data_IF_770686478802
#
_entry.id   IF_770686478802
#
_cell.length_a   1.000
_cell.length_b   1.000
_cell.length_c   1.000
_cell.angle_alpha   90.00
_cell.angle_beta   90.00
_cell.angle_gamma   90.00
#
_symmetry.space_group_name_H-M   'P 1'
#
loop_
_entity.id
_entity.type
_entity.pdbx_description
1 polymer ?
#
# COMPACT_ATOMS: atom_id res chain seq x y z
N UNK A 1 48.02 0.39 10.67
CA UNK A 1 47.47 1.90 10.48
C UNK A 1 46.04 1.94 9.88
N UNK A 2 45.25 1.12 10.98
CA UNK A 2 43.85 1.48 10.26
C UNK A 2 42.98 2.63 9.90
N UNK A 3 42.52 2.83 9.06
CA UNK A 3 41.24 4.23 9.16
C UNK A 3 40.18 3.76 8.98
N UNK A 4 39.53 3.78 10.13
CA UNK A 4 37.65 3.89 10.31
C UNK A 4 37.27 4.71 9.70
N UNK A 5 36.51 4.88 8.76
CA UNK A 5 36.17 5.71 8.47
C UNK A 5 33.96 5.68 8.94
N UNK A 6 34.27 6.94 9.80
CA UNK A 6 32.46 6.36 10.21
C UNK A 6 32.30 7.77 9.35
N UNK A 7 30.84 6.88 8.54
CA UNK A 7 29.94 8.12 7.70
C UNK A 7 28.64 8.17 8.39
N UNK A 8 27.99 8.94 8.00
CA UNK A 8 26.80 9.11 8.85
C UNK A 8 25.70 9.41 7.69
N UNK A 9 24.50 7.80 7.89
CA UNK A 9 23.82 8.08 6.55
C UNK A 9 22.95 9.16 6.51
N UNK A 10 23.19 10.06 5.68
CA UNK A 10 22.09 11.33 5.79
C UNK A 10 20.58 11.07 5.34
N UNK A 11 20.18 10.04 4.43
CA UNK A 11 19.44 9.58 3.84
C UNK A 11 19.30 8.23 3.82
N UNK A 12 18.41 7.77 4.98
CA UNK A 12 17.84 5.99 4.29
C UNK A 12 17.50 5.53 3.00
N UNK A 13 18.31 4.86 2.68
CA UNK A 13 17.64 4.52 0.81
C UNK A 13 16.00 3.76 1.59
N UNK A 14 15.23 4.73 0.76
CA UNK A 14 13.65 3.93 1.20
C UNK A 14 13.62 2.12 0.85
N UNK A 15 13.87 1.72 1.65
CA UNK A 15 13.76 0.23 1.56
C UNK A 15 12.62 -0.37 1.49
N UNK A 16 11.53 -0.02 1.52
CA UNK A 16 10.23 -0.57 1.25
C UNK A 16 9.18 -0.32 0.39
N UNK A 17 9.18 -0.45 -1.03
CA UNK A 17 8.13 0.46 -1.96
C UNK A 17 7.02 0.78 -1.19
N UNK A 18 6.46 2.01 -0.60
CA UNK A 18 5.51 2.61 -0.35
C UNK A 18 4.16 1.70 -0.34
N UNK A 19 3.04 1.50 1.16
CA UNK A 19 1.90 1.01 0.24
C UNK A 19 1.14 1.63 -1.11
N UNK A 20 1.66 2.62 -1.30
CA UNK A 20 0.27 3.28 -2.68
C UNK A 20 1.52 2.77 -3.84
N UNK A 21 2.60 2.13 -3.84
CA UNK A 21 3.43 1.98 -4.54
C UNK A 21 3.19 0.91 -5.54
N UNK A 22 2.76 -0.33 -4.51
CA UNK A 22 1.98 -1.77 -4.77
C UNK A 22 1.19 -2.48 -4.53
N UNK A 23 0.08 -1.10 -3.93
CA UNK A 23 -1.28 -2.21 -4.21
C UNK A 23 -1.94 -0.93 -4.83
N UNK A 24 -3.14 -1.36 -5.06
CA UNK A 24 -3.99 -0.88 -5.93
C UNK A 24 -5.29 -1.40 -5.42
N UNK A 25 -6.50 -0.40 -6.25
CA UNK A 25 -7.85 -0.35 -5.65
C UNK A 25 -8.56 -1.83 -6.08
N UNK A 26 -9.14 -2.88 -5.39
CA UNK A 26 -9.55 -4.34 -5.35
C UNK A 26 -11.47 -3.91 -5.72
N UNK A 27 -11.45 -4.33 -7.17
CA UNK A 27 -13.03 -4.25 -7.86
C UNK A 27 -13.51 -5.53 -7.63
N UNK A 28 -14.75 -5.51 -7.07
CA UNK A 28 -15.05 -6.91 -6.73
C UNK A 28 -16.47 -7.06 -8.13
N UNK A 29 -16.70 -7.66 -8.70
CA UNK A 29 -17.86 -8.40 -9.70
C UNK A 29 -18.68 -8.86 -9.14
N UNK A 30 -20.05 -8.87 -9.60
CA UNK A 30 -21.05 -9.78 -9.51
C UNK A 30 -21.06 -11.32 -9.36
N UNK A 31 -19.88 -12.14 -9.31
CA UNK A 31 -19.72 -13.14 -9.85
C UNK A 31 -18.41 -13.82 -8.32
N UNK A 32 -17.58 -12.42 -7.79
CA UNK A 32 -17.36 -12.84 -7.04
C UNK A 32 -17.71 -13.21 -5.57
N UNK A 33 -17.55 -14.46 -5.06
CA UNK A 33 -17.91 -14.81 -3.68
C UNK A 33 -16.69 -14.62 -3.00
N UNK A 34 -17.50 -14.16 -1.57
CA UNK A 34 -16.97 -13.86 -0.61
C UNK A 34 -17.16 -14.50 0.93
N UNK A 35 -16.42 -13.80 1.81
CA UNK A 35 -17.17 -14.08 3.29
C UNK A 35 -17.43 -12.43 3.94
N UNK A 36 -18.73 -12.47 4.61
CA UNK A 36 -18.54 -11.00 5.19
C UNK A 36 -17.31 -10.22 5.67
N UNK A 37 -16.28 -11.40 6.73
CA UNK A 37 -15.01 -10.63 6.88
C UNK A 37 -14.21 -10.11 5.84
N UNK A 38 -13.98 -11.10 4.84
CA UNK A 38 -13.04 -10.72 3.73
C UNK A 38 -13.60 -9.45 3.09
N UNK A 39 -15.00 -9.21 2.80
CA UNK A 39 -15.88 -7.76 2.57
C UNK A 39 -15.46 -7.03 3.14
N UNK A 40 -14.98 -6.83 4.26
CA UNK A 40 -14.97 -5.98 5.79
C UNK A 40 -13.35 -5.34 4.93
N UNK A 41 -12.53 -6.57 4.72
CA UNK A 41 -11.10 -6.06 4.53
C UNK A 41 -11.12 -5.90 3.46
N UNK A 42 -11.58 -5.77 2.72
CA UNK A 42 -11.81 -5.19 0.67
C UNK A 42 -11.97 -3.90 1.31
N UNK A 43 -13.05 -3.62 1.84
CA UNK A 43 -13.65 -2.20 1.87
C UNK A 43 -12.59 -1.27 2.90
N UNK A 44 -12.16 -1.81 3.76
CA UNK A 44 -10.86 -1.05 4.57
C UNK A 44 -9.57 -0.91 3.64
N UNK A 45 -9.13 -1.69 3.28
CA UNK A 45 -8.16 -2.07 1.68
C UNK A 45 -8.23 -0.53 1.26
N UNK A 46 -9.55 -0.27 0.45
CA UNK A 46 -9.81 0.39 -0.59
C UNK A 46 -10.18 1.97 -0.02
N UNK A 47 -10.53 2.15 1.31
CA UNK A 47 -10.93 3.30 1.95
C UNK A 47 -9.55 3.86 2.37
N UNK A 48 -8.39 2.87 2.87
CA UNK A 48 -7.34 3.35 3.34
C UNK A 48 -6.39 3.74 2.05
N UNK A 49 -6.74 3.77 0.98
CA UNK A 49 -6.17 3.69 -0.31
C UNK A 49 -6.50 4.96 -0.93
N UNK A 50 -8.15 5.38 -0.60
CA UNK A 50 -8.61 6.15 -0.76
C UNK A 50 -7.81 7.71 -0.07
N UNK A 51 -7.83 7.39 0.77
CA UNK A 51 -7.75 8.10 1.86
C UNK A 51 -5.86 8.38 1.98
N UNK A 52 -4.73 7.67 1.72
CA UNK A 52 -3.39 7.61 1.67
C UNK A 52 -2.81 7.99 0.52
N UNK A 53 -3.30 7.00 -0.64
CA UNK A 53 -2.99 7.31 -1.89
C UNK A 53 -3.74 7.73 -3.06
N UNK A 54 -5.10 8.67 -2.58
CA UNK A 54 -5.58 8.73 -3.82
C UNK A 54 -6.64 8.48 -4.90
N UNK A 55 -6.78 6.78 -4.22
CA UNK A 55 -7.33 6.10 -5.23
C UNK A 55 -8.61 6.20 -5.39
N UNK A 56 -9.64 6.45 -7.16
CA UNK A 56 -10.55 6.94 -7.22
C UNK A 56 -11.96 5.49 -7.27
N UNK A 57 -12.92 5.82 -6.46
CA UNK A 57 -13.65 4.56 -7.03
C UNK A 57 -14.21 4.68 -8.53
N UNK A 58 -13.71 3.65 -9.39
CA UNK A 58 -14.27 3.56 -10.68
C UNK A 58 -16.01 3.75 -10.61
N UNK A 59 -16.51 4.92 -10.99
CA UNK A 59 -17.71 4.79 -11.11
C UNK A 59 -18.28 3.59 -12.32
N UNK A 60 -19.20 2.95 -12.55
CA UNK A 60 -19.83 2.60 -13.46
C UNK A 60 -21.16 2.39 -12.77
#
# INVERSE_FOLDING_TARGET
MSFAATGCVNSSPATDPLFCETASPIYISADDSFTDLTARQILTHNLTGHRLCGWMKSGK
#
